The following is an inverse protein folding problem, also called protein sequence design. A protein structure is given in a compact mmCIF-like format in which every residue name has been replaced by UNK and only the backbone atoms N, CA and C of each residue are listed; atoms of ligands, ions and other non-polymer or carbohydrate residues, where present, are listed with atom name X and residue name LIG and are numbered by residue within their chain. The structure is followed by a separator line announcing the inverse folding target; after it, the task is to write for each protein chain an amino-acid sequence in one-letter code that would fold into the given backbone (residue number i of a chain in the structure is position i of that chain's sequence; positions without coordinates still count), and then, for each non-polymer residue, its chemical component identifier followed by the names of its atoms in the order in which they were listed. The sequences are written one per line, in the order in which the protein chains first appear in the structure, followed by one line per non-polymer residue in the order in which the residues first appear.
data_IF_236728247151
#
_entry.id   IF_236728247151
#
_cell.length_a   1.000
_cell.length_b   1.000
_cell.length_c   1.000
_cell.angle_alpha   90.00
_cell.angle_beta   90.00
_cell.angle_gamma   90.00
#
_symmetry.space_group_name_H-M   'P 1'
#
loop_
_entity.id
_entity.type
_entity.pdbx_description
1 polymer ?
#
# COMPACT_ATOMS: atom_id res chain seq x y z
N UNK A 1 -1.59 21.34 -10.95
CA UNK A 1 -2.36 19.54 -10.36
C UNK A 1 -2.46 18.87 -11.81
N UNK A 2 -1.77 17.95 -11.71
CA UNK A 2 -1.95 16.79 -13.16
C UNK A 2 -2.88 15.92 -13.29
N UNK A 3 -3.28 15.64 -14.47
CA UNK A 3 -4.41 14.44 -14.45
C UNK A 3 -3.78 13.10 -13.41
N UNK A 4 -2.82 13.15 -13.70
CA UNK A 4 -2.31 11.43 -12.59
C UNK A 4 -3.04 12.04 -11.09
N UNK A 5 -2.92 13.19 -11.00
CA UNK A 5 -3.41 13.94 -9.66
C UNK A 5 -4.38 13.50 -9.00
N UNK A 6 -5.99 14.00 -10.18
CA UNK A 6 -7.05 13.49 -10.03
C UNK A 6 -7.34 12.35 -10.23
N UNK A 7 -6.63 11.31 -10.79
CA UNK A 7 -7.19 10.35 -11.06
C UNK A 7 -7.06 9.08 -9.60
N UNK A 8 -5.73 9.75 -9.16
CA UNK A 8 -5.35 8.83 -7.91
C UNK A 8 -6.32 9.35 -6.46
N UNK A 9 -6.74 10.62 -6.64
CA UNK A 9 -7.61 11.18 -5.72
C UNK A 9 -9.06 10.72 -5.74
N UNK A 10 -9.55 10.50 -6.82
CA UNK A 10 -10.54 9.58 -7.62
C UNK A 10 -10.85 8.50 -6.86
N UNK A 11 -9.69 7.54 -7.48
CA UNK A 11 -9.58 6.62 -7.06
C UNK A 11 -9.60 6.01 -5.11
N UNK A 12 -8.64 6.64 -4.41
CA UNK A 12 -8.51 6.59 -3.44
C UNK A 12 -9.69 7.28 -2.40
N UNK A 13 -10.78 8.04 -2.85
CA UNK A 13 -11.70 8.23 -2.57
C UNK A 13 -13.13 8.03 -3.03
N UNK A 14 -13.05 6.95 -3.66
CA UNK A 14 -13.78 5.66 -4.01
C UNK A 14 -13.83 3.93 -3.25
N UNK A 15 -15.11 3.39 -3.36
CA UNK A 15 -14.57 2.68 -2.42
C UNK A 15 -13.93 1.13 -3.19
N UNK A 16 -12.76 1.50 -4.22
CA UNK A 16 -12.03 0.88 -4.15
C UNK A 16 -10.76 0.81 -3.25
N UNK A 17 -10.54 1.87 -2.47
CA UNK A 17 -9.48 2.08 -1.33
C UNK A 17 -10.40 1.45 -0.42
N UNK A 18 -10.10 1.38 0.84
CA UNK A 18 -10.62 0.77 1.73
C UNK A 18 -10.03 1.71 3.39
N UNK A 19 -10.41 2.12 3.94
CA UNK A 19 -9.78 2.60 5.50
C UNK A 19 -8.80 1.77 5.90
N UNK A 20 -7.68 2.51 6.41
CA UNK A 20 -6.36 1.87 7.23
C UNK A 20 -5.68 2.44 7.98
N UNK A 21 -5.10 1.95 9.05
CA UNK A 21 -3.99 2.59 9.88
C UNK A 21 -2.65 2.17 9.60
N UNK A 22 -1.77 3.05 9.86
CA UNK A 22 -0.44 2.61 9.50
C UNK A 22 0.27 3.62 10.69
N UNK A 23 0.54 2.29 11.63
CA UNK A 23 1.54 2.58 12.73
C UNK A 23 3.29 2.49 12.39
N UNK A 24 4.04 3.76 12.25
CA UNK A 24 5.22 3.26 12.43
C UNK A 24 6.27 2.60 12.85
N UNK A 25 6.87 1.92 13.06
CA UNK A 25 7.84 1.08 13.90
C UNK A 25 8.42 2.13 14.98
N UNK A 26 8.01 1.87 16.21
CA UNK A 26 8.58 2.83 17.61
C UNK A 26 7.84 3.59 17.76
N UNK A 27 6.37 3.35 17.59
CA UNK A 27 5.16 3.67 18.44
C UNK A 27 4.98 5.21 18.23
N UNK A 28 4.83 5.42 16.83
CA UNK A 28 4.45 6.80 16.36
C UNK A 28 2.75 6.47 16.29
N UNK A 29 2.03 8.16 16.50
CA UNK A 29 0.87 7.66 16.51
C UNK A 29 0.29 7.22 15.03
N UNK A 30 -1.22 5.92 15.26
CA UNK A 30 -0.89 5.75 14.09
C UNK A 30 -2.00 6.85 13.27
N UNK A 31 -1.41 6.56 11.70
CA UNK A 31 -2.15 7.76 10.45
C UNK A 31 -3.10 7.10 9.88
N UNK A 32 -4.19 7.38 10.24
CA UNK A 32 -5.21 7.58 9.50
C UNK A 32 -5.31 7.24 7.84
N UNK A 33 -5.36 6.26 6.95
CA UNK A 33 -5.09 6.70 5.43
C UNK A 33 -6.54 5.45 4.77
N UNK A 34 -5.91 6.24 3.48
CA UNK A 34 -6.77 5.21 2.56
C UNK A 34 -5.77 4.36 2.06
N UNK A 35 -6.06 2.82 1.55
CA UNK A 35 -5.09 1.65 0.99
C UNK A 35 -5.86 0.92 -0.19
N UNK A 36 -5.41 0.73 -1.09
CA UNK A 36 -6.03 -0.85 -2.02
C UNK A 36 -5.62 -1.53 -1.61
N UNK A 37 -6.65 -2.62 -0.97
CA UNK A 37 -6.10 -3.96 -0.66
C UNK A 37 -5.85 -5.04 -1.55
N UNK A 38 -4.54 -5.75 -1.36
CA UNK A 38 -4.41 -6.57 -2.42
C UNK A 38 -3.94 -8.00 -1.67
N UNK A 39 -4.22 -8.28 -0.25
CA UNK A 39 -4.32 -9.01 0.57
C UNK A 39 -4.90 -10.12 0.46
N UNK A 40 -5.47 -10.66 -0.50
CA UNK A 40 -6.27 -11.72 -1.33
C UNK A 40 -5.16 -12.14 -2.21
N UNK A 41 -4.31 -13.21 -2.00
CA UNK A 41 -3.88 -13.41 -3.42
C UNK A 41 -4.84 -14.56 -4.51
N UNK A 42 -3.99 -14.42 -5.82
CA UNK A 42 -4.40 -15.23 -6.61
C UNK A 42 -3.36 -15.65 -6.92
N UNK A 43 -2.95 -17.00 -7.04
CA UNK A 43 -2.87 -18.21 -8.13
C UNK A 43 -3.15 -18.34 -9.92
N UNK A 44 -2.39 -18.03 -10.42
CA UNK A 44 -2.83 -18.01 -11.78
C UNK A 44 -2.51 -19.44 -12.04
N UNK A 45 -3.09 -20.45 -12.24
CA UNK A 45 -2.33 -21.75 -13.22
C UNK A 45 -1.84 -21.36 -14.59
N UNK A 46 -0.69 -20.65 -15.19
CA UNK A 46 -0.67 -20.84 -16.62
C UNK A 46 0.49 -21.68 -17.29
N UNK A 47 0.53 -22.56 -18.36
CA UNK A 47 1.07 -23.66 -18.75
C UNK A 47 1.17 -24.70 -17.98
N UNK A 48 0.30 -25.07 -16.65
CA UNK A 48 0.61 -26.60 -16.15
C UNK A 48 1.70 -25.68 -15.00
N UNK A 49 1.99 -24.31 -14.57
CA UNK A 49 2.31 -24.14 -13.62
C UNK A 49 2.04 -22.93 -13.01
N UNK A 50 2.35 -23.22 -11.38
CA UNK A 50 1.58 -22.26 -10.81
C UNK A 50 2.44 -20.98 -10.75
N UNK A 51 1.65 -19.65 -11.36
CA UNK A 51 2.49 -18.52 -11.08
C UNK A 51 1.92 -17.72 -9.65
N UNK A 52 2.51 -17.71 -8.93
CA UNK A 52 2.50 -16.89 -7.62
C UNK A 52 2.40 -15.33 -7.66
N UNK A 53 1.23 -14.52 -7.06
CA UNK A 53 1.00 -13.66 -6.51
C UNK A 53 2.73 -13.25 -6.18
N UNK A 54 2.54 -10.96 -6.09
CA UNK A 54 2.84 -10.69 -5.04
C UNK A 54 2.43 -11.47 -3.46
N UNK A 55 3.10 -11.23 -2.52
CA UNK A 55 3.17 -11.83 -0.91
C UNK A 55 1.42 -11.05 -1.02
N UNK A 56 1.19 -11.14 0.32
CA UNK A 56 -0.29 -10.02 0.64
C UNK A 56 0.31 -8.41 0.85
N UNK A 57 -0.39 -7.82 -0.40
CA UNK A 57 0.02 -6.13 0.05
C UNK A 57 -1.12 -5.21 0.02
N UNK A 58 -0.83 -4.00 -0.05
CA UNK A 58 -1.73 -2.94 -0.29
C UNK A 58 -1.07 -1.24 -0.94
N UNK A 59 -1.18 -0.78 -1.32
CA UNK A 59 -1.23 0.03 -2.64
C UNK A 59 -1.35 1.59 -1.43
N UNK A 60 -0.95 2.66 -1.13
CA UNK A 60 -1.35 3.66 -0.88
C UNK A 60 -0.40 4.78 -1.64
N UNK A 61 -1.38 5.95 -1.30
CA UNK A 61 -0.96 7.08 -1.97
C UNK A 61 0.91 7.39 -2.08
N UNK A 62 2.09 7.78 -2.31
CA UNK A 62 2.73 8.72 -1.98
C UNK A 62 2.99 10.02 -1.16
N UNK A 63 1.95 11.01 -1.42
CA UNK A 63 1.52 11.66 -0.81
C UNK A 63 1.18 11.57 0.49
N UNK A 64 0.44 10.22 0.46
CA UNK A 64 -0.05 10.08 1.95
C UNK A 64 1.16 10.01 3.34
N UNK A 65 2.23 9.42 2.86
CA UNK A 65 2.71 9.05 3.07
C UNK A 65 4.01 10.47 3.71
N UNK A 66 3.84 11.55 2.85
CA UNK A 66 4.53 12.60 2.67
C UNK A 66 5.04 12.74 4.28
N UNK A 67 6.81 12.72 4.50
CA UNK A 67 7.19 13.16 6.12
C UNK A 67 7.44 11.89 6.72
N UNK A 68 7.15 10.94 6.08
CA UNK A 68 7.95 9.77 6.13
C UNK A 68 8.87 9.08 5.58
N UNK A 69 9.95 8.64 6.29
CA UNK A 69 10.99 8.13 5.48
C UNK A 69 10.37 6.83 5.09
N UNK A 70 10.61 6.29 4.11
CA UNK A 70 10.42 5.12 3.82
C UNK A 70 10.67 3.65 4.10
N UNK A 71 12.47 3.96 4.54
CA UNK A 71 12.94 3.28 5.44
C UNK A 71 12.16 2.79 7.09
N UNK A 72 11.23 3.80 7.46
CA UNK A 72 10.62 3.67 8.63
C UNK A 72 9.37 2.95 8.43
N UNK A 73 8.88 2.51 6.92
CA UNK A 73 8.21 1.67 6.95
C UNK A 73 8.39 0.08 6.95
N UNK A 74 9.48 -0.35 6.99
CA UNK A 74 9.77 -1.44 7.20
C UNK A 74 9.65 -1.77 8.85
N UNK A 75 9.07 -2.72 9.25
CA UNK A 75 8.79 -3.69 10.46
C UNK A 75 7.55 -2.63 10.63
N UNK A 76 6.64 -1.80 9.97
CA UNK A 76 4.91 -1.02 10.15
C UNK A 76 3.88 -1.77 10.46
N UNK A 77 3.34 -1.74 11.20
CA UNK A 77 2.02 -2.16 11.09
C UNK A 77 0.75 -1.72 11.18
N UNK A 78 0.40 -2.22 9.82
CA UNK A 78 -0.73 -1.77 8.92
C UNK A 78 -2.04 -2.67 9.26
N UNK A 79 -3.37 -1.64 9.84
CA UNK A 79 -4.21 -2.25 10.03
C UNK A 79 -5.37 -1.84 8.88
N UNK A 80 -6.02 -3.10 7.95
CA UNK A 80 -6.66 -3.36 6.97
C UNK A 80 -7.88 -4.06 6.98
N UNK A 81 -9.30 -3.72 6.46
CA UNK A 81 -10.46 -4.86 6.35
C UNK A 81 -10.31 -5.29 8.26
N UNK A 82 -9.88 -4.86 8.94
CA UNK A 82 -10.03 -5.24 10.64
C UNK A 82 -8.75 -6.78 10.94
N UNK A 83 -8.00 -6.08 9.77
CA UNK A 83 -6.68 -7.39 10.36
C UNK A 83 -5.57 -6.14 10.11
N UNK A 84 -4.43 -7.11 11.01
CA UNK A 84 -3.34 -6.24 11.13
C UNK A 84 -2.13 -6.86 10.84
N UNK A 85 -1.35 -6.17 9.92
CA UNK A 85 -0.41 -6.64 8.99
C UNK A 85 0.87 -5.95 9.27
N UNK A 86 2.09 -7.19 9.11
CA UNK A 86 3.21 -6.71 9.44
C UNK A 86 4.01 -6.05 8.01
N UNK A 87 4.19 -4.83 8.35
CA UNK A 87 5.43 -4.23 6.92
C UNK A 87 6.51 -5.07 6.62
N UNK A 88 6.49 -5.67 5.31
CA UNK A 88 8.21 -6.28 5.21
C UNK A 88 9.11 -5.90 4.28
N UNK A 89 8.43 -5.11 3.41
CA UNK A 89 9.50 -4.25 2.61
C UNK A 89 7.71 -3.48 1.89
N UNK A 90 8.59 -2.66 1.25
CA UNK A 90 8.19 -1.36 0.51
C UNK A 90 8.57 -1.63 -1.03
N UNK A 91 7.93 -0.69 -2.10
CA UNK A 91 8.38 -0.56 -3.58
C UNK A 91 7.67 0.54 -3.93
N UNK A 92 8.19 1.33 -4.41
CA UNK A 92 7.68 2.65 -5.04
C UNK A 92 7.24 2.07 -6.33
N UNK A 93 5.76 2.86 -6.80
CA UNK A 93 5.17 2.78 -7.92
C UNK A 93 4.77 4.03 -8.62
N UNK A 94 5.70 4.75 -9.34
CA UNK A 94 5.71 6.16 -9.72
C UNK A 94 4.97 6.79 -10.44
N UNK A 95 4.49 7.58 -10.37
CA UNK A 95 3.33 7.97 -11.41
C UNK A 95 4.20 8.76 -12.85
N UNK A 96 3.48 8.68 -14.17
CA UNK A 96 4.31 9.15 -14.97
C UNK A 96 4.98 10.84 -14.63
N UNK A 97 4.27 11.28 -14.10
CA UNK A 97 4.61 12.64 -12.98
C UNK A 97 5.65 12.38 -12.01
N UNK A 98 5.91 11.41 -12.03
CA UNK A 98 7.34 11.35 -10.66
C UNK A 98 6.66 10.43 -9.74
N UNK A 99 7.90 9.79 -8.68
CA UNK A 99 7.70 9.38 -7.53
C UNK A 99 6.24 9.40 -6.58
N UNK A 100 6.91 10.89 -6.11
CA UNK A 100 5.90 11.76 -4.84
C UNK A 100 4.65 12.04 -5.53
N UNK A 101 3.95 11.53 -7.00
CA UNK A 101 2.92 11.47 -7.27
C UNK A 101 2.58 10.27 -7.37
N UNK A 102 3.08 9.00 -7.56
CA UNK A 102 2.23 7.88 -7.18
C UNK A 102 2.16 7.14 -6.15
N UNK A 103 2.22 5.83 -5.96
CA UNK A 103 2.09 4.88 -5.01
C UNK A 103 2.96 4.74 -4.44
N UNK A 104 3.33 3.80 -2.98
CA UNK A 104 3.98 2.73 -2.14
C UNK A 104 3.31 1.48 -1.82
N UNK A 105 3.70 0.88 -2.80
CA UNK A 105 3.14 -0.77 -2.45
C UNK A 105 4.08 -1.25 -1.16
N UNK A 106 3.18 -1.74 -0.17
CA UNK A 106 3.77 -2.23 1.37
C UNK A 106 3.24 -3.71 0.99
N UNK A 107 4.52 -4.52 0.92
CA UNK A 107 4.39 -5.72 0.88
C UNK A 107 4.08 -5.86 2.42
N UNK A 108 3.25 -7.32 2.47
CA UNK A 108 2.72 -7.60 4.14
C UNK A 108 3.08 -8.91 4.68
N UNK A 109 3.34 -9.07 5.75
CA UNK A 109 3.15 -10.69 6.57
C UNK A 109 1.80 -10.96 7.32
N UNK A 110 1.71 -11.96 7.80
CA UNK A 110 0.69 -12.09 8.97
C UNK A 110 1.39 -11.66 10.19
N UNK A 111 0.66 -11.40 11.23
CA UNK A 111 1.10 -11.50 12.92
C UNK A 111 1.21 -12.87 13.14
#
# INVERSE_FOLDING_TARGET
MSIWDTHYAALYASPIAVDASLTIACGEVPKALRAIDKTNPAALNFRGVDVLDVKPSATIRASDLAGIDPANLRDADLTLNGKSWRVVSHQPLPAPTGEAAGEIMLVLSEV
#
